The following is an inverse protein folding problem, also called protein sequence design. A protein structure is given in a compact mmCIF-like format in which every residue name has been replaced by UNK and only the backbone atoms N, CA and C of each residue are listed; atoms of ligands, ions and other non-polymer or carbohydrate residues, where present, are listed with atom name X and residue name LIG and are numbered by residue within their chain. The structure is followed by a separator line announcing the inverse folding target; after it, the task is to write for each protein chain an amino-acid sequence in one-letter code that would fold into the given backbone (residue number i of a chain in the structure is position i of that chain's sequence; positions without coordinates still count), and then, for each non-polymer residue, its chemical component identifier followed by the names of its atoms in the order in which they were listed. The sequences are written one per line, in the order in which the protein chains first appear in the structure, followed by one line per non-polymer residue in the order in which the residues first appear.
data_IF_529612756883
#
_entry.id   IF_529612756883
#
_cell.length_a   1.000
_cell.length_b   1.000
_cell.length_c   1.000
_cell.angle_alpha   90.00
_cell.angle_beta   90.00
_cell.angle_gamma   90.00
#
_symmetry.space_group_name_H-M   'P 1'
#
loop_
_entity.id
_entity.type
_entity.pdbx_description
1 polymer ?
#
# COMPACT_ATOMS: atom_id res chain seq x y z
N UNK A 1 32.11 -21.33 -19.97
CA UNK A 1 32.01 -19.99 -19.05
C UNK A 1 30.13 -20.16 -18.84
N UNK A 2 30.18 -21.18 -17.76
CA UNK A 2 28.86 -20.89 -17.32
C UNK A 2 28.46 -19.53 -16.58
N UNK A 3 27.78 -19.05 -17.35
CA UNK A 3 26.84 -17.68 -16.91
C UNK A 3 25.92 -17.82 -15.56
N UNK A 4 26.26 -17.92 -14.81
CA UNK A 4 25.52 -18.15 -13.56
C UNK A 4 24.46 -16.99 -13.24
N UNK A 5 22.96 -16.74 -14.17
CA UNK A 5 22.18 -15.96 -13.98
C UNK A 5 21.55 -16.26 -12.17
N UNK A 6 21.97 -14.51 -11.55
CA UNK A 6 21.80 -14.14 -10.27
C UNK A 6 20.12 -13.70 -10.41
N UNK A 7 18.80 -14.92 -10.13
CA UNK A 7 17.63 -14.08 -10.32
C UNK A 7 17.51 -13.20 -8.65
N UNK A 8 17.94 -12.05 -9.10
CA UNK A 8 17.50 -10.90 -7.78
C UNK A 8 16.04 -11.27 -7.72
N UNK A 9 15.41 -11.85 -7.05
CA UNK A 9 14.02 -11.73 -6.56
C UNK A 9 14.03 -10.48 -5.60
N UNK A 10 13.48 -9.24 -6.41
CA UNK A 10 13.34 -8.65 -5.54
C UNK A 10 11.99 -8.02 -5.52
N UNK A 11 11.33 -8.20 -4.00
CA UNK A 11 10.55 -8.48 -3.72
C UNK A 11 10.56 -6.86 -2.44
N UNK A 12 9.19 -6.01 -3.53
CA UNK A 12 9.67 -4.30 -3.03
C UNK A 12 8.24 -3.85 -1.71
N UNK A 13 8.49 -3.41 -0.72
CA UNK A 13 8.19 -3.31 0.39
C UNK A 13 8.18 -2.51 1.10
N UNK A 14 6.90 -1.22 1.62
CA UNK A 14 6.66 -0.12 2.10
C UNK A 14 5.46 0.34 2.09
N UNK A 15 5.06 2.14 2.11
CA UNK A 15 4.23 2.31 2.93
C UNK A 15 4.54 3.80 2.87
N UNK A 16 3.19 4.30 3.43
CA UNK A 16 2.82 5.80 3.12
C UNK A 16 3.06 5.85 4.82
N UNK A 17 3.80 6.30 5.53
CA UNK A 17 3.80 6.70 6.84
C UNK A 17 3.59 8.00 7.34
N UNK A 18 3.52 9.02 6.53
CA UNK A 18 2.82 10.00 6.78
C UNK A 18 2.14 10.67 5.28
N UNK A 19 0.80 11.40 5.61
CA UNK A 19 -0.03 11.28 6.71
C UNK A 19 -0.37 9.62 6.76
N UNK A 20 -0.55 8.92 7.69
CA UNK A 20 -0.80 7.51 8.29
C UNK A 20 -1.83 6.80 7.45
N UNK A 21 -1.42 6.00 6.15
CA UNK A 21 -1.92 5.21 5.24
C UNK A 21 -2.90 4.22 6.30
N UNK A 22 -4.29 3.37 5.83
CA UNK A 22 -4.82 2.77 6.54
C UNK A 22 -4.19 1.00 7.04
N UNK A 23 -3.40 0.98 6.68
CA UNK A 23 -2.63 -0.01 7.23
C UNK A 23 -1.49 -0.22 8.23
N UNK A 24 -1.30 1.38 8.21
CA UNK A 24 -0.35 1.69 9.75
C UNK A 24 -1.56 2.90 10.67
N UNK A 25 -2.05 3.06 10.46
CA UNK A 25 -2.94 4.01 11.03
C UNK A 25 -3.10 3.79 12.55
N UNK A 26 -3.34 1.95 13.15
CA UNK A 26 -3.29 1.89 14.45
C UNK A 26 -2.51 2.29 15.63
N UNK A 27 -0.66 2.68 14.49
CA UNK A 27 0.52 2.97 15.44
C UNK A 27 0.12 4.33 16.01
N UNK A 28 -0.45 5.17 15.50
CA UNK A 28 -0.98 6.66 15.95
C UNK A 28 -2.09 7.40 16.29
N UNK A 29 -3.38 6.60 15.67
CA UNK A 29 -4.60 6.95 16.09
C UNK A 29 -5.36 6.13 16.93
N UNK A 30 -5.98 6.40 17.95
CA UNK A 30 -6.40 5.52 19.01
C UNK A 30 -8.06 5.13 18.31
N UNK A 31 -8.47 5.69 17.38
CA UNK A 31 -9.30 5.41 16.55
C UNK A 31 -9.25 3.87 15.42
N UNK A 32 -8.20 4.10 15.12
CA UNK A 32 -7.95 3.11 14.22
C UNK A 32 -7.51 1.68 14.98
N UNK A 33 -8.53 1.07 15.32
CA UNK A 33 -8.95 -0.05 15.89
C UNK A 33 -8.26 -1.71 15.61
N UNK A 34 -8.12 -1.44 14.59
CA UNK A 34 -7.93 -3.13 13.49
C UNK A 34 -6.34 -2.74 13.33
N UNK A 35 -5.94 -3.96 13.83
CA UNK A 35 -4.56 -3.85 13.80
C UNK A 35 -4.37 -4.76 12.38
N UNK A 36 -3.17 -4.35 11.93
CA UNK A 36 -2.42 -4.67 10.67
C UNK A 36 -0.47 -5.07 10.62
N UNK A 37 -0.28 -6.17 10.99
CA UNK A 37 0.95 -6.79 10.98
C UNK A 37 1.97 -6.82 9.78
N UNK A 38 1.07 -6.83 9.00
CA UNK A 38 2.67 -6.35 7.44
C UNK A 38 2.10 -5.44 6.77
N UNK A 39 2.33 -3.82 7.08
CA UNK A 39 2.00 -2.51 6.53
C UNK A 39 2.85 -2.78 5.13
N UNK A 40 3.77 -2.97 4.95
CA UNK A 40 4.23 -3.35 3.72
C UNK A 40 4.31 -4.00 2.77
N UNK A 41 3.58 -4.86 2.94
CA UNK A 41 2.78 -6.26 1.88
C UNK A 41 1.10 -6.15 1.09
N UNK A 42 1.27 -5.12 0.97
CA UNK A 42 -0.16 -4.64 0.09
C UNK A 42 0.51 -3.98 -1.30
N UNK A 43 1.07 -4.96 -2.05
CA UNK A 43 1.68 -5.27 -3.23
C UNK A 43 0.83 -6.07 -4.11
N UNK A 44 -0.83 -5.91 -4.09
CA UNK A 44 -1.81 -6.28 -4.98
C UNK A 44 -2.21 -7.23 -4.41
N UNK A 45 -1.53 -8.29 -3.76
CA UNK A 45 -1.88 -9.90 -3.80
C UNK A 45 -0.55 -10.33 -4.36
N UNK A 46 0.53 -9.82 -4.74
CA UNK A 46 1.66 -10.59 -4.98
C UNK A 46 1.74 -10.68 -6.37
N UNK A 47 2.89 -10.40 -7.12
CA UNK A 47 3.24 -10.18 -8.59
C UNK A 47 2.42 -11.31 -9.47
N UNK A 48 2.26 -12.66 -8.97
CA UNK A 48 1.63 -13.89 -9.88
C UNK A 48 -0.19 -13.14 -9.82
N UNK A 49 -0.48 -13.20 -8.58
CA UNK A 49 -1.52 -12.58 -8.54
C UNK A 49 -1.78 -11.63 -8.90
N UNK A 50 -1.21 -10.13 -9.41
CA UNK A 50 -1.69 -9.27 -10.43
C UNK A 50 -1.55 -9.88 -11.39
N UNK A 51 -0.51 -10.11 -11.92
CA UNK A 51 -0.56 -10.52 -13.65
C UNK A 51 -1.03 -11.49 -14.17
N UNK A 52 -1.08 -12.77 -13.62
CA UNK A 52 -1.93 -13.91 -13.74
C UNK A 52 -3.34 -13.89 -13.77
N UNK A 53 -3.55 -13.34 -12.76
CA UNK A 53 -4.68 -13.63 -12.58
C UNK A 53 -5.89 -12.23 -12.34
N UNK A 54 -5.13 -11.41 -12.20
CA UNK A 54 -5.85 -10.19 -12.34
C UNK A 54 -5.60 -9.41 -13.64
N UNK A 55 -4.86 -9.51 -14.76
CA UNK A 55 -4.45 -9.39 -16.15
C UNK A 55 -4.03 -7.41 -15.69
N UNK A 56 -3.09 -7.92 -14.66
CA UNK A 56 -2.14 -6.53 -14.17
C UNK A 56 -2.82 -5.57 -13.48
N UNK A 57 -4.04 -5.79 -12.92
CA UNK A 57 -5.08 -4.88 -12.54
C UNK A 57 -4.96 -5.10 -10.41
N UNK A 58 -4.94 -3.93 -10.00
CA UNK A 58 -4.82 -4.34 -8.49
C UNK A 58 -5.78 -3.26 -7.83
N UNK A 59 -6.18 -3.29 -6.51
CA UNK A 59 -7.25 -2.66 -5.88
C UNK A 59 -6.71 -1.43 -5.41
N UNK A 60 -7.79 -0.41 -5.51
CA UNK A 60 -7.23 0.75 -5.44
C UNK A 60 -6.60 1.40 -4.07
N UNK A 61 -6.81 0.52 -3.39
CA UNK A 61 -5.83 0.04 -1.67
C UNK A 61 -4.64 -0.52 -1.52
N UNK A 62 -4.16 -1.45 -2.75
CA UNK A 62 -3.50 -2.70 -2.78
C UNK A 62 -3.48 -3.64 -2.51
N UNK A 63 -5.44 -4.24 -2.10
CA UNK A 63 -5.71 -5.03 -1.88
C UNK A 63 -5.70 -6.22 -3.44
N UNK A 64 -5.73 -7.20 -3.06
CA UNK A 64 -5.93 -8.34 -4.64
C UNK A 64 -6.90 -7.64 -5.67
N UNK A 65 -7.43 -7.86 -6.64
CA UNK A 65 -8.24 -7.05 -7.49
C UNK A 65 -9.21 -7.87 -7.26
N UNK A 66 -9.22 -8.94 -7.94
CA UNK A 66 -10.39 -9.88 -7.83
C UNK A 66 -11.00 -10.63 -6.19
N UNK A 67 -10.38 -10.20 -5.43
CA UNK A 67 -11.32 -9.94 -3.69
C UNK A 67 -12.41 -8.64 -4.01
N UNK A 68 -13.90 -9.29 -3.93
CA UNK A 68 -14.59 -8.81 -3.52
C UNK A 68 -14.95 -7.98 -1.87
N UNK A 69 -14.47 -8.97 -0.92
CA UNK A 69 -14.29 -8.03 0.27
C UNK A 69 -12.42 -7.39 0.32
N UNK A 70 -12.87 -6.52 0.26
CA UNK A 70 -11.49 -5.34 0.21
C UNK A 70 -11.17 -5.09 1.54
N UNK A 71 -10.17 -5.39 1.94
CA UNK A 71 -9.84 -4.97 3.60
C UNK A 71 -9.64 -3.56 3.77
N UNK A 72 -9.08 -2.81 2.73
CA UNK A 72 -8.79 -1.59 2.69
C UNK A 72 -9.21 -0.31 1.97
N UNK A 73 -10.33 -1.03 0.89
CA UNK A 73 -11.47 0.17 0.80
C UNK A 73 -12.85 -0.19 1.26
N UNK A 74 -13.34 0.99 1.41
CA UNK A 74 -14.51 1.44 2.22
C UNK A 74 -15.54 0.17 1.40
N UNK A 75 -16.38 -0.47 2.36
CA UNK A 75 -16.40 -0.79 4.25
C UNK A 75 -15.67 -1.88 4.73
N UNK A 76 -14.52 -2.02 4.27
CA UNK A 76 -13.61 -3.09 4.71
C UNK A 76 -12.98 -2.59 5.89
N UNK A 77 -12.16 -3.60 6.45
CA UNK A 77 -12.23 -4.05 7.87
C UNK A 77 -10.74 -2.71 8.12
N UNK A 78 -10.12 -2.22 6.87
CA UNK A 78 -9.44 -1.09 7.38
C UNK A 78 -9.44 0.22 7.02
N UNK A 79 -10.44 0.10 6.52
CA UNK A 79 -10.91 1.77 5.98
C UNK A 79 -12.12 2.23 7.19
N UNK A 80 -11.66 2.31 7.90
CA UNK A 80 -12.32 3.06 9.65
C UNK A 80 -12.70 4.60 9.17
N UNK A 81 -12.60 5.25 7.94
CA UNK A 81 -12.90 6.29 8.35
C UNK A 81 -12.20 7.40 9.02
N UNK A 82 -11.17 6.99 9.65
CA UNK A 82 -10.14 8.32 10.59
C UNK A 82 -9.58 8.95 9.43
N UNK A 83 -9.59 10.68 9.67
CA UNK A 83 -8.55 11.21 9.38
C UNK A 83 -7.56 11.30 10.05
N UNK A 84 -6.18 10.60 9.16
CA UNK A 84 -4.83 10.95 9.37
C UNK A 84 -3.90 12.15 8.95
N UNK A 85 -5.02 13.42 8.33
CA UNK A 85 -4.14 14.08 7.78
C UNK A 85 -5.33 15.70 7.25
N UNK A 86 -5.00 16.62 7.71
CA UNK A 86 -6.24 17.75 7.36
C UNK A 86 -5.13 18.97 6.71
N UNK A 87 -5.56 18.72 5.76
CA UNK A 87 -4.84 20.11 4.07
C UNK A 87 -5.52 21.17 3.89
N UNK A 88 -5.24 22.10 3.31
CA UNK A 88 -5.69 23.33 2.90
C UNK A 88 -5.89 22.89 1.18
N UNK A 89 -6.54 23.72 0.45
CA UNK A 89 -6.99 22.99 -0.82
C UNK A 89 -5.49 23.70 -1.23
N UNK A 90 -4.98 23.38 -2.39
CA UNK A 90 -3.37 23.90 -2.85
C UNK A 90 -2.20 24.14 -1.99
N UNK A 91 -2.11 23.68 -0.80
CA UNK A 91 -1.52 23.43 0.13
C UNK A 91 -0.45 22.60 -0.20
N UNK A 92 1.03 22.93 -0.34
CA UNK A 92 2.56 21.53 -0.15
C UNK A 92 2.00 21.27 0.83
N UNK A 93 2.55 19.93 1.14
CA UNK A 93 2.43 18.76 1.88
C UNK A 93 3.72 17.97 1.81
N UNK A 94 3.91 17.23 3.08
CA UNK A 94 4.86 16.46 2.94
C UNK A 94 4.47 14.58 3.04
N UNK A 95 4.26 14.24 2.21
CA UNK A 95 4.54 12.30 1.99
C UNK A 95 5.84 11.95 2.42
N UNK A 96 5.42 10.85 3.92
CA UNK A 96 6.73 10.54 4.36
C UNK A 96 6.24 9.03 3.91
N UNK A 97 7.22 8.39 2.73
CA UNK A 97 7.24 7.04 2.34
C UNK A 97 8.28 6.29 3.67
N UNK A 98 8.00 4.79 4.10
CA UNK A 98 8.38 4.31 4.67
C UNK A 98 9.16 2.69 3.95
N UNK A 99 10.19 3.29 3.40
CA UNK A 99 10.77 1.25 2.62
C UNK A 99 11.32 0.79 3.20
N UNK A 100 10.81 -0.24 3.75
CA UNK A 100 11.50 -1.74 4.22
C UNK A 100 12.42 -2.61 3.32
N UNK A 101 11.97 -2.49 2.22
CA UNK A 101 12.95 -2.91 1.09
C UNK A 101 13.06 -2.38 -0.27
N UNK A 102 14.17 -2.00 -0.69
CA UNK A 102 14.47 -1.08 -1.65
C UNK A 102 14.71 -1.57 -3.24
N UNK A 103 13.39 -1.47 -4.36
CA UNK A 103 13.33 -2.14 -5.79
C UNK A 103 13.51 -1.11 -6.88
N UNK A 104 13.83 0.12 -6.47
CA UNK A 104 14.54 0.91 -7.14
C UNK A 104 12.78 2.11 -7.52
N UNK A 105 12.91 2.19 -9.14
CA UNK A 105 11.48 2.89 -9.12
C UNK A 105 11.11 4.66 -8.96
N UNK A 106 10.10 4.04 -8.77
CA UNK A 106 9.26 5.72 -8.45
C UNK A 106 7.99 5.93 -7.93
N UNK A 107 7.82 6.85 -7.50
CA UNK A 107 6.30 6.77 -6.54
C UNK A 107 5.41 7.97 -6.82
N UNK A 108 4.39 7.83 -7.58
CA UNK A 108 3.35 8.30 -7.54
C UNK A 108 2.08 8.54 -6.77
N UNK A 109 1.47 9.30 -6.74
CA UNK A 109 0.26 9.64 -5.44
C UNK A 109 -0.88 10.40 -6.62
N UNK A 110 -2.21 10.05 -5.68
CA UNK A 110 -3.49 10.35 -6.75
C UNK A 110 -3.98 10.53 -5.26
N UNK A 111 -5.18 11.74 -5.70
CA UNK A 111 -6.31 12.48 -4.66
C UNK A 111 -7.84 11.56 -5.66
N UNK A 112 -8.32 10.93 -4.59
CA UNK A 112 -9.01 10.41 -4.96
C UNK A 112 -10.83 11.16 -4.85
N UNK A 113 -11.41 11.18 -5.67
CA UNK A 113 -12.40 11.45 -5.66
C UNK A 113 -13.67 11.67 -4.85
#
# INVERSE_FOLDING_TARGET
LLVASVVTLVSGHGFIQEPAARQVCYKEFPKCTSVHWTPDELNCGGFSTQNDKNGGKCGVCGDAYHLTDKAFVYPGKFALGVITGTYQEGQTFTIKLRITTNHKGWSEFRLGD
#
